data_IF_225657477688
#
_entry.id   IF_225657477688
#
_cell.length_a   1.000
_cell.length_b   1.000
_cell.length_c   1.000
_cell.angle_alpha   90.00
_cell.angle_beta   90.00
_cell.angle_gamma   90.00
#
_symmetry.space_group_name_H-M   'P 1'
#
loop_
_entity.id
_entity.type
_entity.pdbx_description
1 polymer ?
#
# COMPACT_ATOMS: atom_id res chain seq x y z
N UNK A 1 -5.36 -26.51 -29.96
CA UNK A 1 -6.03 -25.66 -29.53
C UNK A 1 -6.68 -25.92 -28.45
N UNK A 2 -6.02 -24.84 -27.59
CA UNK A 2 -6.18 -24.66 -26.32
C UNK A 2 -7.15 -23.87 -25.58
N UNK A 3 -8.11 -24.62 -25.20
CA UNK A 3 -9.49 -23.78 -24.66
C UNK A 3 -9.14 -22.69 -23.08
N UNK A 4 -8.85 -21.72 -23.10
CA UNK A 4 -8.65 -20.80 -22.24
C UNK A 4 -9.79 -21.05 -20.72
N UNK A 5 -9.53 -20.99 -19.58
CA UNK A 5 -10.83 -20.84 -19.05
C UNK A 5 -11.40 -19.47 -19.09
N UNK A 6 -12.11 -19.19 -18.96
CA UNK A 6 -13.08 -17.87 -19.04
C UNK A 6 -12.93 -16.90 -17.62
N UNK A 7 -12.09 -16.15 -17.53
CA UNK A 7 -12.40 -15.64 -16.48
C UNK A 7 -13.34 -14.87 -15.18
N UNK A 8 -13.17 -15.31 -14.32
CA UNK A 8 -14.64 -15.07 -12.86
C UNK A 8 -15.27 -13.31 -13.76
N UNK A 9 -16.18 -13.16 -14.26
CA UNK A 9 -16.56 -11.96 -13.97
C UNK A 9 -16.68 -11.32 -12.81
N UNK A 10 -16.02 -10.41 -12.55
CA UNK A 10 -16.69 -9.25 -11.04
C UNK A 10 -17.73 -8.97 -12.60
N UNK A 11 -18.44 -8.53 -11.37
CA UNK A 11 -19.89 -7.50 -12.08
C UNK A 11 -19.65 -6.53 -12.02
N UNK A 12 -19.42 -5.60 -12.62
CA UNK A 12 -19.65 -4.01 -13.12
C UNK A 12 -21.21 -3.83 -12.79
N UNK A 13 -21.39 -3.31 -11.54
CA UNK A 13 -22.19 -2.67 -10.85
C UNK A 13 -22.62 -1.87 -11.74
N UNK A 14 -23.66 -1.46 -12.93
CA UNK A 14 -24.93 -0.74 -13.34
C UNK A 14 -25.34 0.33 -12.15
N UNK A 15 -24.84 1.83 -12.18
CA UNK A 15 -25.42 2.72 -11.34
C UNK A 15 -26.68 2.57 -11.73
N UNK A 16 -27.38 2.30 -10.55
CA UNK A 16 -28.94 3.37 -10.71
C UNK A 16 -28.45 4.90 -10.24
N UNK A 17 -30.13 5.48 -11.54
CA UNK A 17 -29.79 6.80 -11.81
C UNK A 17 -30.98 7.14 -9.98
N UNK A 18 -30.75 8.47 -9.91
CA UNK A 18 -30.89 9.32 -8.94
C UNK A 18 -32.67 9.60 -8.90
N UNK A 19 -33.26 8.80 -8.14
CA UNK A 19 -35.01 9.46 -7.28
C UNK A 19 -34.92 10.74 -7.40
N UNK A 20 -35.60 11.58 -7.61
CA UNK A 20 -36.60 12.52 -7.49
C UNK A 20 -36.59 12.71 -6.46
N UNK A 21 -36.92 13.21 -5.38
CA UNK A 21 -37.48 13.58 -3.56
C UNK A 21 -38.36 15.22 -4.25
N UNK A 22 -39.38 15.35 -4.11
CA UNK A 22 -40.32 16.44 -4.42
C UNK A 22 -39.75 17.15 -3.22
N UNK A 23 -40.02 18.67 -3.86
CA UNK A 23 -39.93 19.36 -2.70
C UNK A 23 -41.38 19.94 -1.59
N UNK A 24 -40.77 20.40 -0.36
CA UNK A 24 -41.34 21.20 0.33
C UNK A 24 -41.20 22.69 0.44
N UNK A 25 -42.15 23.80 0.59
CA UNK A 25 -41.61 24.90 0.51
C UNK A 25 -41.54 25.04 2.02
N UNK A 26 -40.70 26.18 2.34
CA UNK A 26 -41.32 27.24 3.50
C UNK A 26 -40.73 28.37 3.20
N UNK A 27 -41.42 28.79 3.91
CA UNK A 27 -41.94 30.64 3.64
C UNK A 27 -40.32 31.79 4.16
N UNK A 28 -40.57 32.98 3.47
CA UNK A 28 -40.08 33.81 3.42
C UNK A 28 -39.89 34.34 4.99
N UNK A 29 -39.00 34.58 5.85
CA UNK A 29 -39.08 35.73 7.20
C UNK A 29 -37.70 36.71 6.86
N UNK A 30 -37.73 37.98 6.52
CA UNK A 30 -36.61 38.92 7.11
C UNK A 30 -36.76 39.08 8.64
N UNK A 31 -35.25 38.89 8.90
CA UNK A 31 -34.97 39.71 10.46
C UNK A 31 -33.73 40.43 9.58
N UNK A 32 -33.58 41.38 9.93
CA UNK A 32 -32.01 41.93 9.86
C UNK A 32 -31.62 42.14 11.60
N UNK A 33 -30.48 41.80 11.56
CA UNK A 33 -29.29 42.23 12.73
C UNK A 33 -27.99 42.95 12.50
N UNK A 34 -27.45 43.49 12.52
CA UNK A 34 -26.01 44.38 12.99
C UNK A 34 -25.15 43.15 13.10
N UNK A 35 -24.06 42.37 12.14
CA UNK A 35 -22.83 42.59 12.24
C UNK A 35 -22.12 43.57 13.49
N UNK A 36 -21.69 42.74 14.33
CA UNK A 36 -20.29 43.55 14.86
C UNK A 36 -19.33 42.24 14.91
N UNK A 37 -17.88 42.75 13.93
CA UNK A 37 -17.35 41.75 14.12
C UNK A 37 -16.05 41.54 15.06
N UNK A 38 -16.16 39.96 15.45
CA UNK A 38 -15.28 40.11 16.71
C UNK A 38 -14.08 38.55 15.60
N UNK A 39 -13.26 39.09 15.44
CA UNK A 39 -12.28 38.11 14.80
C UNK A 39 -11.71 36.99 16.13
N UNK A 40 -12.56 36.21 16.72
CA UNK A 40 -11.56 35.56 17.57
C UNK A 40 -11.47 34.66 16.57
N UNK A 41 -9.88 34.25 17.06
CA UNK A 41 -9.07 33.32 16.73
C UNK A 41 -8.93 32.19 16.96
N UNK A 42 -9.80 31.38 16.07
CA UNK A 42 -10.46 29.85 16.67
C UNK A 42 -9.36 29.31 16.92
N UNK A 43 -8.21 29.32 17.97
CA UNK A 43 -7.52 27.82 18.58
C UNK A 43 -8.18 26.65 18.30
N UNK A 44 -8.73 25.88 17.63
CA UNK A 44 -8.64 24.65 17.88
C UNK A 44 -8.16 24.00 18.68
N UNK A 45 -8.72 24.07 19.91
CA UNK A 45 -7.93 23.11 20.97
C UNK A 45 -7.88 21.70 20.21
N UNK A 46 -6.72 21.05 20.20
CA UNK A 46 -7.09 19.71 20.07
C UNK A 46 -7.63 18.97 21.41
N UNK A 47 -8.28 18.34 21.02
CA UNK A 47 -9.19 17.69 22.04
C UNK A 47 -8.22 16.36 22.00
N UNK A 48 -8.52 16.27 23.67
CA UNK A 48 -7.02 14.80 23.71
C UNK A 48 -8.42 14.05 24.19
N UNK A 49 -8.50 13.52 22.96
CA UNK A 49 -8.71 12.10 22.57
C UNK A 49 -8.57 11.24 23.30
N UNK A 50 -9.47 10.51 24.25
CA UNK A 50 -8.82 9.51 25.25
C UNK A 50 -8.53 8.06 24.53
N UNK A 51 -9.20 8.53 23.21
CA UNK A 51 -9.24 6.38 22.59
C UNK A 51 -8.50 6.67 21.17
N UNK A 52 -8.03 5.73 20.02
CA UNK A 52 -7.42 5.58 19.11
C UNK A 52 -8.46 6.10 18.14
N UNK A 53 -8.41 6.93 16.96
CA UNK A 53 -9.69 6.61 16.01
C UNK A 53 -8.90 7.53 14.72
N UNK A 54 -9.99 7.09 13.46
CA UNK A 54 -9.36 7.01 12.31
C UNK A 54 -10.21 8.45 12.02
N UNK A 55 -9.34 9.64 11.16
CA UNK A 55 -10.37 10.78 10.95
C UNK A 55 -10.00 10.41 9.39
N UNK A 56 -11.14 11.01 8.46
CA UNK A 56 -10.88 11.20 6.98
C UNK A 56 -10.24 12.45 6.93
N UNK A 57 -9.00 12.50 6.31
CA UNK A 57 -8.44 13.96 6.04
C UNK A 57 -8.76 14.60 4.65
N UNK A 58 -9.15 13.69 3.70
CA UNK A 58 -10.17 14.16 2.03
C UNK A 58 -10.29 12.89 1.98
N UNK A 59 -11.90 13.17 1.36
CA UNK A 59 -12.99 12.30 0.60
C UNK A 59 -12.65 11.98 -0.81
N UNK A 60 -12.02 12.81 -0.89
CA UNK A 60 -12.00 12.53 -2.84
C UNK A 60 -9.99 13.80 -3.35
N UNK A 61 -9.23 12.61 -3.29
CA UNK A 61 -7.66 13.50 -3.22
C UNK A 61 -7.83 13.62 -4.90
N UNK A 62 -6.86 14.63 -5.22
CA UNK A 62 -7.05 15.07 -6.95
C UNK A 62 -6.61 13.75 -7.65
N UNK A 63 -5.98 12.72 -7.27
CA UNK A 63 -5.43 11.46 -8.66
C UNK A 63 -6.76 10.38 -8.79
N UNK A 64 -6.58 10.11 -9.60
CA UNK A 64 -7.78 9.25 -9.82
C UNK A 64 -7.69 8.19 -8.61
N UNK A 65 -9.01 7.66 -8.74
CA UNK A 65 -9.90 6.50 -7.51
C UNK A 65 -8.73 5.27 -8.33
N UNK A 66 -7.66 4.71 -7.51
CA UNK A 66 -6.67 3.66 -7.54
C UNK A 66 -6.59 2.55 -6.77
N UNK A 67 -5.94 1.56 -7.13
CA UNK A 67 -5.31 0.91 -5.78
C UNK A 67 -3.70 -0.02 -6.03
N UNK A 68 -3.00 -0.30 -5.68
CA UNK A 68 -1.72 -0.98 -6.56
C UNK A 68 -0.70 -0.10 -6.48
N UNK A 69 -0.75 1.49 -6.37
CA UNK A 69 -0.02 2.55 -6.74
C UNK A 69 1.64 2.03 -5.59
N UNK A 70 2.76 2.73 -6.09
CA UNK A 70 3.94 2.99 -5.55
C UNK A 70 3.48 4.22 -4.17
N UNK A 71 3.78 3.83 -3.35
CA UNK A 71 4.04 5.42 -2.23
C UNK A 71 5.54 5.02 -1.60
N UNK A 72 5.39 6.58 -0.81
CA UNK A 72 6.88 7.36 -0.19
C UNK A 72 6.40 8.31 0.90
N UNK A 73 6.86 8.37 1.63
CA UNK A 73 7.71 9.61 2.15
C UNK A 73 8.79 10.13 2.04
N UNK A 74 8.70 11.00 1.75
CA UNK A 74 10.18 12.06 1.27
C UNK A 74 10.09 12.82 1.59
N UNK A 75 11.02 13.90 1.65
CA UNK A 75 11.40 15.31 1.96
C UNK A 75 9.80 15.87 2.44
N UNK A 76 9.69 15.72 3.49
CA UNK A 76 8.20 16.17 4.62
C UNK A 76 7.15 15.96 3.66
N UNK A 77 6.79 14.97 2.49
CA UNK A 77 5.95 14.77 1.73
C UNK A 77 5.46 13.17 1.76
N UNK A 78 4.11 13.30 1.43
CA UNK A 78 3.48 11.98 1.03
C UNK A 78 3.57 11.82 -0.69
N UNK A 79 3.65 10.78 -1.15
CA UNK A 79 3.77 10.59 -2.73
C UNK A 79 2.80 9.46 -2.94
N UNK A 80 2.47 9.39 -3.87
CA UNK A 80 1.76 8.16 -4.80
C UNK A 80 2.20 8.15 -6.19
N UNK A 81 1.84 7.28 -6.66
CA UNK A 81 2.54 6.93 -8.26
C UNK A 81 1.78 6.09 -9.17
N UNK A 82 1.66 5.98 -10.15
CA UNK A 82 1.31 4.23 -10.68
C UNK A 82 0.09 3.72 -10.14
N UNK A 83 0.25 2.48 -9.69
CA UNK A 83 -1.13 1.75 -9.64
C UNK A 83 -2.13 1.03 -11.14
N UNK A 84 -3.33 0.85 -10.75
CA UNK A 84 -4.06 0.10 -11.42
C UNK A 84 -5.36 1.26 -11.38
N UNK A 85 -6.35 1.01 -12.40
CA UNK A 85 -7.47 1.84 -12.21
C UNK A 85 -8.69 0.72 -13.14
N UNK A 86 -8.10 0.13 -13.67
CA UNK A 86 -8.80 -0.90 -15.28
C UNK A 86 -7.95 -1.26 -15.79
N UNK A 87 -8.41 -2.71 -16.16
CA UNK A 87 -7.75 -3.78 -16.85
C UNK A 87 -7.29 -3.93 -18.32
N UNK A 88 -8.28 -2.83 -18.96
CA UNK A 88 -8.35 -2.38 -20.22
C UNK A 88 -7.92 -1.22 -20.39
N UNK A 89 -6.96 -0.66 -19.88
CA UNK A 89 -6.03 0.13 -19.82
C UNK A 89 -4.54 -0.06 -19.28
N UNK A 90 -3.64 0.84 -19.97
CA UNK A 90 -2.29 0.72 -19.34
C UNK A 90 -2.26 1.13 -17.95
N UNK A 91 -1.26 1.07 -16.77
CA UNK A 91 -1.22 1.49 -15.92
C UNK A 91 -0.77 3.05 -15.71
N UNK A 92 -1.12 3.73 -15.01
CA UNK A 92 -0.94 5.58 -15.04
C UNK A 92 0.66 5.57 -14.33
N UNK A 93 0.94 6.69 -15.16
CA UNK A 93 2.60 7.15 -14.95
C UNK A 93 2.63 8.41 -14.43
N UNK A 94 1.18 8.90 -13.84
CA UNK A 94 1.63 9.86 -13.09
C UNK A 94 2.36 9.62 -11.23
N UNK A 95 2.44 10.95 -10.81
CA UNK A 95 2.86 11.20 -9.65
C UNK A 95 2.45 12.28 -8.81
N UNK A 96 1.93 12.23 -7.69
CA UNK A 96 1.37 13.35 -6.91
C UNK A 96 2.14 13.24 -5.63
N UNK A 97 2.09 14.35 -4.85
CA UNK A 97 2.36 14.62 -3.37
C UNK A 97 1.55 15.34 -2.88
N UNK A 98 1.68 15.31 -1.53
CA UNK A 98 0.73 16.17 -0.18
C UNK A 98 1.75 16.51 0.62
N UNK A 99 1.51 17.63 0.93
CA UNK A 99 2.20 17.97 1.97
C UNK A 99 1.40 17.98 4.01
N UNK A 100 0.40 17.60 3.60
CA UNK A 100 -0.58 17.27 4.73
C UNK A 100 -1.80 16.05 4.57
N UNK A 101 -1.52 15.52 3.36
CA UNK A 101 -2.83 14.21 3.46
C UNK A 101 -3.93 14.69 2.64
N UNK A 102 -4.09 15.98 2.50
CA UNK A 102 -5.19 16.81 2.42
C UNK A 102 -5.28 17.20 0.68
N UNK A 103 -4.63 18.19 0.35
CA UNK A 103 -4.02 19.14 -0.71
C UNK A 103 -3.17 17.98 -1.59
N UNK A 104 -3.45 18.07 -2.87
CA UNK A 104 -2.09 16.65 -3.39
C UNK A 104 -2.17 18.08 -4.98
N UNK A 105 -0.43 17.66 -5.00
CA UNK A 105 0.14 18.23 -6.08
C UNK A 105 0.33 17.46 -7.36
N UNK A 106 0.00 17.56 -8.26
CA UNK A 106 0.42 16.67 -9.75
C UNK A 106 1.82 17.40 -10.01
N UNK A 107 2.56 16.11 -10.09
CA UNK A 107 4.15 16.50 -9.83
C UNK A 107 5.06 16.70 -11.56
N UNK A 108 4.30 14.88 -11.87
CA UNK A 108 4.45 15.19 -13.40
C UNK A 108 3.09 14.15 -13.75
N UNK A 109 2.66 14.35 -15.13
CA UNK A 109 1.52 13.42 -15.61
C UNK A 109 2.02 12.23 -16.35
N UNK A 110 3.76 12.12 -16.50
CA UNK A 110 3.59 10.78 -16.95
C UNK A 110 5.35 10.44 -17.28
N UNK A 111 5.83 9.69 -15.90
CA UNK A 111 7.41 9.54 -15.45
C UNK A 111 7.55 8.52 -16.89
N UNK A 112 8.62 8.47 -17.37
CA UNK A 112 9.25 7.56 -18.10
C UNK A 112 9.13 6.19 -18.00
N UNK A 113 9.13 5.41 -16.78
CA UNK A 113 8.63 3.91 -15.95
C UNK A 113 7.35 3.35 -16.98
N UNK A 114 7.49 2.11 -17.12
CA UNK A 114 5.69 2.10 -17.95
C UNK A 114 5.27 0.53 -16.66
N UNK A 115 5.96 0.19 -16.46
CA UNK A 115 5.86 -1.31 -15.45
C UNK A 115 5.05 -0.63 -13.93
N UNK A 116 4.17 -0.06 -13.73
CA UNK A 116 3.58 0.90 -12.58
C UNK A 116 2.99 0.61 -11.94
N UNK A 117 1.51 -1.30 -12.19
CA UNK A 117 1.05 -1.48 -11.02
C UNK A 117 1.39 -2.79 -10.09
N UNK A 118 1.70 -2.38 -9.21
CA UNK A 118 2.26 -3.23 -7.67
C UNK A 118 3.73 -3.19 -8.05
N UNK A 119 4.29 -2.36 -8.32
CA UNK A 119 5.94 -1.49 -8.27
C UNK A 119 6.22 -1.88 -7.20
N UNK A 120 7.69 -2.47 -6.82
CA UNK A 120 8.33 -2.57 -6.19
C UNK A 120 8.85 -1.01 -5.43
N UNK A 121 8.61 -0.68 -4.37
CA UNK A 121 8.90 0.98 -3.80
C UNK A 121 9.96 1.08 -2.79
N UNK A 122 10.78 2.38 -2.42
CA UNK A 122 11.32 2.14 -1.05
C UNK A 122 12.18 3.27 -1.13
N UNK A 123 12.30 4.16 -0.22
CA UNK A 123 13.29 5.35 -0.18
C UNK A 123 14.61 4.77 0.47
N UNK A 124 15.71 5.31 -0.23
CA UNK A 124 16.96 4.94 -0.03
C UNK A 124 17.90 5.98 -0.48
N UNK A 125 19.08 6.34 0.12
CA UNK A 125 20.21 7.41 0.16
C UNK A 125 19.54 8.76 -0.73
N UNK A 126 18.55 9.44 -0.07
CA UNK A 126 18.03 10.31 -0.12
C UNK A 126 17.10 10.52 -1.54
N UNK A 127 16.97 9.42 -2.01
CA UNK A 127 16.32 8.66 -3.17
C UNK A 127 14.80 8.49 -3.24
N UNK A 128 13.85 8.43 -3.91
CA UNK A 128 12.39 7.67 -4.30
C UNK A 128 12.82 6.18 -5.27
N UNK A 129 12.56 5.03 -4.91
CA UNK A 129 13.26 4.33 -5.62
C UNK A 129 12.04 3.23 -6.43
N UNK A 130 11.74 2.88 -7.48
CA UNK A 130 10.57 2.70 -8.09
C UNK A 130 11.14 1.25 -9.12
N UNK A 131 10.84 0.32 -8.99
CA UNK A 131 11.13 -0.94 -9.65
C UNK A 131 10.24 -2.51 -9.99
N UNK A 132 10.75 -3.05 -10.94
CA UNK A 132 9.61 -3.78 -11.16
C UNK A 132 8.10 -3.84 -11.59
N UNK A 133 7.28 -4.56 -11.42
CA UNK A 133 5.95 -3.72 -11.56
C UNK A 133 5.65 -4.54 -12.76
N UNK A 134 3.95 -4.10 -13.19
CA UNK A 134 3.50 -4.84 -13.66
C UNK A 134 3.03 -3.86 -14.90
N UNK A 135 3.41 -3.99 -16.17
CA UNK A 135 2.90 -3.76 -18.10
C UNK A 135 1.82 -3.94 -17.94
N UNK A 136 0.47 -2.72 -18.86
CA UNK A 136 -0.79 -3.28 -19.89
C UNK A 136 -1.65 -3.92 -19.05
N UNK A 137 -1.73 -4.28 -18.08
CA UNK A 137 -2.78 -5.59 -16.93
C UNK A 137 -3.08 -6.45 -18.14
N UNK A 138 -4.54 -6.51 -18.41
CA UNK A 138 -4.81 -8.05 -19.44
C UNK A 138 -4.65 -7.85 -20.73
N UNK A 139 -3.88 -6.51 -21.11
CA UNK A 139 -3.86 -6.15 -22.74
C UNK A 139 -2.93 -7.09 -23.54
N UNK A 140 -2.94 -7.25 -24.45
CA UNK A 140 -1.75 -7.79 -25.55
C UNK A 140 -0.30 -7.15 -24.78
N UNK A 141 0.62 -7.82 -24.73
CA UNK A 141 2.05 -7.03 -24.44
C UNK A 141 2.20 -6.96 -23.01
N UNK A 142 1.22 -7.73 -21.98
CA UNK A 142 1.15 -7.70 -20.79
C UNK A 142 2.85 -7.99 -20.54
N UNK A 143 3.16 -7.64 -19.33
CA UNK A 143 4.65 -8.03 -18.61
C UNK A 143 5.17 -7.53 -17.24
N UNK A 144 5.52 -8.81 -16.77
CA UNK A 144 6.10 -7.98 -15.71
C UNK A 144 7.39 -6.74 -15.46
N UNK A 145 8.34 -6.44 -15.02
CA UNK A 145 9.60 -5.53 -15.28
C UNK A 145 10.72 -6.13 -14.19
N UNK A 146 11.85 -5.51 -14.13
CA UNK A 146 13.15 -5.88 -13.52
C UNK A 146 13.88 -4.48 -13.68
N UNK A 147 13.40 -3.32 -14.28
CA UNK A 147 14.12 -1.64 -14.38
C UNK A 147 13.67 -1.72 -13.07
N UNK A 148 14.74 -0.58 -12.68
CA UNK A 148 14.99 -0.16 -11.55
C UNK A 148 15.18 1.71 -11.86
N UNK A 149 14.49 2.40 -11.46
CA UNK A 149 14.25 4.03 -11.55
C UNK A 149 14.64 4.64 -10.37
N UNK A 150 14.97 5.49 -10.30
CA UNK A 150 14.97 6.67 -9.03
C UNK A 150 15.07 8.02 -9.33
N UNK A 151 14.52 8.76 -8.68
CA UNK A 151 13.98 10.43 -8.35
C UNK A 151 14.08 10.86 -7.11
N UNK A 152 14.58 12.59 -7.21
CA UNK A 152 15.09 13.03 -5.99
C UNK A 152 14.11 14.30 -5.87
N UNK A 153 13.15 14.24 -6.70
CA UNK A 153 12.02 15.19 -6.82
C UNK A 153 10.26 14.99 -7.46
N UNK A 154 10.81 13.59 -7.80
CA UNK A 154 9.56 12.36 -8.61
C UNK A 154 9.02 13.11 -10.09
N UNK A 155 9.40 14.20 -10.27
CA UNK A 155 9.52 14.30 -11.82
C UNK A 155 10.19 14.23 -12.50
N UNK A 156 11.35 14.26 -12.14
CA UNK A 156 12.63 13.51 -12.77
C UNK A 156 13.40 12.18 -12.25
N UNK A 157 13.29 11.46 -13.42
CA UNK A 157 13.38 10.10 -12.56
C UNK A 157 14.64 9.39 -13.88
N UNK A 158 15.87 8.95 -12.82
CA UNK A 158 16.98 8.25 -13.82
C UNK A 158 16.58 6.74 -13.54
N UNK A 159 17.13 6.20 -14.46
CA UNK A 159 17.25 4.45 -15.17
C UNK A 159 18.16 4.48 -14.17
N UNK A 160 18.62 3.52 -13.57
CA UNK A 160 19.61 3.09 -12.58
C UNK A 160 20.57 1.63 -13.74
N UNK A 161 19.55 0.75 -13.70
CA UNK A 161 19.65 -0.14 -14.43
C UNK A 161 18.26 -0.35 -15.57
N UNK A 162 18.22 -0.84 -16.84
CA UNK A 162 17.26 -1.76 -17.64
C UNK A 162 17.16 -2.64 -17.04
N UNK A 163 17.79 -3.75 -16.85
CA UNK A 163 17.60 -5.06 -16.37
C UNK A 163 18.24 -4.94 -15.26
N UNK A 164 17.70 -5.60 -14.07
CA UNK A 164 18.73 -5.89 -12.88
C UNK A 164 18.73 -7.56 -13.13
N UNK A 165 19.29 -7.95 -11.83
CA UNK A 165 20.00 -9.32 -12.06
C UNK A 165 18.81 -10.35 -11.66
N UNK A 166 17.45 -9.83 -11.12
CA UNK A 166 16.57 -10.37 -10.63
C UNK A 166 15.60 -10.99 -11.44
N UNK A 167 15.11 -11.97 -11.98
CA UNK A 167 13.68 -12.27 -12.46
C UNK A 167 12.92 -10.71 -12.64
N UNK A 168 12.23 -10.59 -13.88
CA UNK A 168 10.94 -9.44 -14.02
C UNK A 168 9.97 -10.21 -13.44
N UNK A 169 9.49 -9.12 -12.07
CA UNK A 169 8.41 -9.43 -11.01
C UNK A 169 7.67 -8.64 -10.54
N UNK A 170 6.39 -8.83 -9.80
CA UNK A 170 5.47 -7.83 -9.03
C UNK A 170 5.17 -8.12 -7.62
N UNK A 171 4.64 -7.34 -6.79
CA UNK A 171 4.16 -7.90 -5.63
C UNK A 171 5.33 -8.30 -4.52
N UNK A 172 6.68 -8.33 -4.87
CA UNK A 172 7.98 -8.52 -4.06
C UNK A 172 7.69 -7.77 -2.89
N UNK A 173 8.04 -7.84 -1.59
CA UNK A 173 8.35 -6.76 -0.61
C UNK A 173 9.78 -5.81 -0.54
N UNK A 174 9.71 -5.02 0.04
CA UNK A 174 11.00 -4.32 0.02
C UNK A 174 11.42 -3.95 1.21
N UNK A 175 12.18 -3.78 1.53
CA UNK A 175 13.02 -3.29 2.50
C UNK A 175 14.48 -2.10 2.92
N UNK A 176 14.48 -1.15 3.80
CA UNK A 176 16.15 -0.78 3.62
C UNK A 176 16.93 -1.42 4.97
N UNK A 177 17.81 -1.95 4.58
CA UNK A 177 18.51 -2.62 5.85
C UNK A 177 19.80 -3.20 5.81
N UNK A 178 20.52 -2.58 6.49
CA UNK A 178 21.79 -2.38 6.80
C UNK A 178 22.70 -1.38 5.66
N UNK A 179 22.29 -0.50 5.28
CA UNK A 179 22.42 0.14 4.29
C UNK A 179 22.36 -0.37 2.78
N UNK A 180 21.39 -0.89 2.32
CA UNK A 180 21.40 -1.63 1.67
C UNK A 180 19.53 -1.84 0.97
N UNK A 181 19.11 -1.92 -0.39
CA UNK A 181 18.01 -2.01 -0.40
C UNK A 181 17.73 -3.61 -0.94
N UNK A 182 16.47 -4.14 -0.12
CA UNK A 182 16.33 -5.72 -0.11
C UNK A 182 14.81 -5.89 -0.96
N UNK A 183 15.13 -6.56 -2.00
CA UNK A 183 13.97 -7.42 -2.29
C UNK A 183 13.59 -8.83 -2.37
N UNK A 184 11.95 -9.01 -1.47
CA UNK A 184 11.83 -10.49 -1.00
C UNK A 184 10.91 -10.89 -1.75
N UNK A 185 11.46 -12.00 -2.37
CA UNK A 185 10.12 -12.87 -3.20
C UNK A 185 9.21 -12.25 -4.57
N UNK A 186 8.05 -12.15 -4.49
CA UNK A 186 7.37 -11.75 -5.54
C UNK A 186 6.50 -12.96 -6.55
N UNK A 187 6.36 -12.59 -7.28
CA UNK A 187 6.02 -13.22 -8.38
C UNK A 187 6.59 -12.92 -10.10
N UNK A 188 6.59 -13.65 -10.71
CA UNK A 188 6.93 -13.27 -12.35
C UNK A 188 5.51 -13.00 -13.20
N UNK A 189 4.79 -13.64 -12.43
CA UNK A 189 2.87 -13.68 -13.29
C UNK A 189 2.03 -13.21 -12.44
N UNK A 190 1.20 -12.45 -12.90
CA UNK A 190 0.09 -11.66 -12.22
C UNK A 190 -1.42 -12.68 -12.73
N UNK A 191 -1.05 -13.28 -13.96
CA UNK A 191 -2.51 -13.63 -14.53
C UNK A 191 -2.48 -14.82 -15.25
N UNK A 192 -1.26 -15.60 -15.33
CA UNK A 192 -1.10 -16.85 -16.02
C UNK A 192 0.03 -18.05 -15.87
N UNK A 193 0.78 -16.91 -14.91
CA UNK A 193 1.35 -17.93 -14.19
C UNK A 193 1.05 -19.26 -13.20
N UNK A 194 1.69 -20.14 -12.93
CA UNK A 194 1.59 -21.18 -11.99
C UNK A 194 2.23 -21.00 -10.65
N UNK A 195 2.04 -21.78 -9.74
CA UNK A 195 2.82 -21.62 -8.67
C UNK A 195 4.36 -21.35 -8.70
N UNK A 196 5.06 -22.28 -9.88
CA UNK A 196 6.63 -22.02 -10.31
C UNK A 196 6.92 -20.53 -10.48
N UNK A 197 5.95 -19.27 -10.99
CA UNK A 197 6.53 -18.26 -10.92
C UNK A 197 6.50 -17.54 -9.52
N UNK A 198 6.42 -17.94 -8.52
CA UNK A 198 6.10 -17.61 -6.77
C UNK A 198 7.89 -17.46 -6.77
N UNK A 199 7.99 -16.42 -6.16
CA UNK A 199 9.57 -16.56 -5.37
C UNK A 199 9.84 -16.46 -3.96
N UNK A 200 10.57 -17.01 -3.60
CA UNK A 200 11.16 -17.03 -2.22
C UNK A 200 12.76 -16.69 -1.95
N UNK A 201 13.44 -15.93 -3.21
CA UNK A 201 14.60 -15.74 -3.61
C UNK A 201 15.01 -14.40 -2.35
N UNK A 202 16.29 -14.24 -1.97
CA UNK A 202 16.27 -13.03 -1.72
C UNK A 202 17.10 -12.16 -2.19
N UNK A 203 17.28 -10.55 -2.91
CA UNK A 203 18.37 -10.04 -2.99
C UNK A 203 18.37 -8.68 -2.52
N UNK A 204 19.91 -8.32 -2.58
CA UNK A 204 20.38 -6.64 -2.18
C UNK A 204 21.14 -6.08 -2.84
N UNK A 205 20.79 -4.43 -2.73
CA UNK A 205 21.39 -3.79 -3.58
C UNK A 205 22.15 -2.71 -2.58
N UNK A 206 23.29 -2.25 -2.95
CA UNK A 206 23.88 -0.95 -2.69
C UNK A 206 23.88 0.24 -3.19
N UNK A 207 23.15 0.51 -4.22
CA UNK A 207 23.14 1.72 -5.52
C UNK A 207 22.31 1.25 -6.70
N UNK A 208 21.32 0.26 -6.46
CA UNK A 208 20.29 0.20 -7.45
C UNK A 208 20.66 -0.44 -8.78
N UNK A 209 21.66 -0.51 -8.64
CA UNK A 209 22.55 -1.35 -10.14
C UNK A 209 23.00 -2.37 -10.12
N UNK A 210 23.83 -2.73 -9.39
CA UNK A 210 24.33 -4.03 -8.90
C UNK A 210 23.17 -4.41 -7.84
N UNK A 211 23.10 -6.13 -8.20
CA UNK A 211 22.11 -6.82 -7.42
C UNK A 211 22.72 -7.67 -7.28
N UNK A 212 23.00 -8.33 -5.58
CA UNK A 212 23.61 -9.74 -5.42
C UNK A 212 22.31 -10.32 -4.87
N UNK A 213 21.95 -11.73 -5.50
CA UNK A 213 21.19 -12.59 -4.77
C UNK A 213 22.34 -13.08 -3.42
N UNK A 214 21.47 -13.00 -2.25
CA UNK A 214 21.93 -13.20 -1.13
C UNK A 214 21.32 -14.80 -0.20
N UNK A 215 20.16 -15.30 -1.22
CA UNK A 215 20.15 -16.57 -1.09
C UNK A 215 18.99 -17.05 -2.07
N UNK A 216 19.28 -17.92 -2.53
CA UNK A 216 18.00 -18.23 -3.73
C UNK A 216 16.91 -19.22 -3.44
N UNK A 217 16.88 -19.61 -1.79
CA UNK A 217 15.49 -20.26 -1.39
C UNK A 217 15.89 -19.36 0.18
N UNK A 218 14.53 -18.33 0.77
CA UNK A 218 14.79 -18.00 1.88
C UNK A 218 13.47 -19.75 2.75
N UNK A 219 13.78 -19.62 3.98
CA UNK A 219 13.19 -20.89 5.03
C UNK A 219 12.03 -20.64 5.11
N UNK A 220 11.30 -19.41 4.06
CA UNK A 220 9.67 -19.18 4.16
C UNK A 220 9.19 -19.90 2.51
N UNK A 221 7.76 -19.94 2.47
CA UNK A 221 7.75 -21.09 1.09
C UNK A 221 7.43 -19.59 0.01
N UNK A 222 8.07 -19.85 -1.29
CA UNK A 222 7.86 -19.01 -2.33
C UNK A 222 5.93 -18.33 -2.18
N UNK A 223 6.39 -16.83 -2.45
CA UNK A 223 4.97 -16.22 -1.89
C UNK A 223 4.90 -14.49 -2.40
N UNK A 224 4.11 -14.21 -3.26
CA UNK A 224 3.83 -12.49 -3.63
C UNK A 224 2.82 -11.68 -2.47
N UNK A 225 2.50 -10.55 -2.97
CA UNK A 225 1.51 -9.82 -2.17
C UNK A 225 1.48 -10.32 -0.40
N UNK A 226 3.15 -10.29 0.20
CA UNK A 226 3.37 -10.02 1.18
C UNK A 226 4.15 -8.98 1.18
N UNK A 227 3.91 -8.59 2.98
CA UNK A 227 4.78 -7.58 3.11
C UNK A 227 6.23 -7.86 3.97
N UNK A 228 6.76 -7.01 4.30
CA UNK A 228 8.23 -6.88 4.86
C UNK A 228 8.26 -5.78 5.64
N UNK A 229 8.84 -5.65 7.01
CA UNK A 229 9.18 -4.45 7.59
C UNK A 229 10.55 -5.02 8.43
N UNK A 230 11.43 -3.43 8.58
CA UNK A 230 12.86 -3.49 9.70
C UNK A 230 12.10 -3.00 10.98
N UNK A 231 12.60 -3.86 12.40
CA UNK A 231 12.17 -3.92 13.38
C UNK A 231 13.16 -4.26 14.29
N UNK A 232 13.62 -3.62 15.35
CA UNK A 232 14.92 -3.95 16.30
C UNK A 232 16.12 -4.67 15.55
N UNK A 233 16.43 -4.05 14.21
CA UNK A 233 17.45 -4.21 13.56
C UNK A 233 17.44 -6.07 12.91
N UNK A 234 16.53 -6.26 12.73
CA UNK A 234 15.61 -7.59 12.02
C UNK A 234 14.73 -7.04 10.96
N UNK A 235 14.47 -8.06 9.60
CA UNK A 235 13.73 -8.14 9.27
C UNK A 235 12.57 -9.17 8.92
N UNK A 236 11.69 -8.30 9.33
CA UNK A 236 9.95 -9.24 8.99
C UNK A 236 9.67 -9.54 7.98
N UNK A 237 8.94 -10.48 7.40
CA UNK A 237 7.75 -10.81 6.23
C UNK A 237 6.75 -11.73 7.13
N UNK A 238 5.65 -11.54 6.49
CA UNK A 238 4.42 -12.17 7.35
C UNK A 238 3.24 -12.05 5.71
N UNK A 239 2.31 -12.88 5.94
CA UNK A 239 1.46 -13.01 5.25
C UNK A 239 1.63 -13.38 3.49
N UNK A 240 0.77 -12.53 2.54
CA UNK A 240 0.85 -12.59 1.27
C UNK A 240 0.52 -14.30 0.59
N UNK A 241 0.69 -14.89 -0.14
CA UNK A 241 0.44 -16.25 -1.28
C UNK A 241 0.61 -16.38 -2.49
N UNK A 242 -0.57 -16.41 -3.02
CA UNK A 242 -1.00 -16.78 -4.46
C UNK A 242 -2.33 -16.38 -5.02
N UNK A 243 -2.62 -15.47 -5.77
CA UNK A 243 -4.22 -14.93 -6.66
C UNK A 243 -4.19 -16.41 -7.35
N UNK A 244 -3.77 -16.39 -8.47
CA UNK A 244 -4.07 -17.21 -9.30
C UNK A 244 -2.79 -17.80 -10.21
N UNK A 245 -2.64 -19.36 -11.10
CA UNK A 245 -4.21 -19.58 -10.74
C UNK A 245 -4.83 -20.58 -9.80
N UNK A 246 -3.45 -20.95 -8.68
CA UNK A 246 -4.44 -21.68 -7.31
C UNK A 246 -3.78 -20.61 -5.77
N UNK A 247 -5.41 -19.84 -5.92
CA UNK A 247 -5.28 -18.99 -4.29
C UNK A 247 -5.20 -19.84 -3.38
N UNK A 248 -3.89 -19.50 -2.82
CA UNK A 248 -3.53 -19.71 -0.84
C UNK A 248 -3.40 -18.34 -0.54
N UNK A 249 -3.94 -18.06 0.81
CA UNK A 249 -3.39 -17.29 1.27
C UNK A 249 -2.58 -17.86 2.70
N UNK A 250 -1.78 -16.48 3.73
CA UNK A 250 -0.91 -17.19 4.25
C UNK A 250 -1.02 -15.80 5.60
N UNK A 251 -0.92 -16.03 7.37
CA UNK A 251 -0.72 -15.44 8.18
C UNK A 251 0.07 -15.75 8.88
N UNK A 252 1.32 -16.82 8.89
CA UNK A 252 2.98 -17.05 8.96
C UNK A 252 3.58 -15.69 9.13
N UNK A 253 4.51 -15.45 9.96
CA UNK A 253 5.61 -13.94 10.63
C UNK A 253 6.74 -15.30 10.83
N UNK A 254 7.95 -14.49 9.34
CA UNK A 254 9.17 -15.18 10.03
C UNK A 254 10.24 -13.51 9.83
N UNK A 255 11.29 -13.78 10.85
CA UNK A 255 12.19 -12.78 10.61
C UNK A 255 13.77 -12.94 10.43
N UNK A 256 14.56 -12.63 10.08
CA UNK A 256 15.65 -12.61 9.32
C UNK A 256 16.84 -11.51 10.24
N UNK A 257 17.81 -11.68 11.22
CA UNK A 257 18.74 -10.94 11.18
C UNK A 257 19.95 -10.31 10.75
N UNK A 258 19.97 -11.04 9.32
CA UNK A 258 20.86 -10.53 8.49
C UNK A 258 20.53 -10.99 6.93
N UNK A 259 19.16 -11.36 6.71
CA UNK A 259 18.66 -11.65 4.97
C UNK A 259 18.65 -12.47 4.55
N UNK A 260 19.17 -13.43 5.02
CA UNK A 260 19.86 -15.17 5.04
C UNK A 260 19.18 -15.81 5.82
N UNK A 261 19.33 -16.42 6.86
CA UNK A 261 18.84 -17.30 7.61
C UNK A 261 17.51 -16.48 8.18
N UNK A 262 16.58 -17.30 8.08
CA UNK A 262 15.40 -17.10 8.31
C UNK A 262 14.59 -18.24 9.97
N UNK A 263 14.05 -17.52 10.74
CA UNK A 263 13.20 -18.24 11.68
C UNK A 263 11.68 -17.93 11.55
N UNK A 264 11.23 -18.57 11.86
CA UNK A 264 9.54 -18.59 12.32
C UNK A 264 8.72 -17.99 13.08
N UNK A 265 8.61 -17.07 13.64
CA UNK A 265 8.84 -16.44 14.62
C UNK A 265 7.16 -16.98 14.95
N UNK A 266 6.19 -16.95 14.13
CA UNK A 266 4.36 -17.51 14.19
C UNK A 266 4.49 -18.15 12.96
N UNK A 267 3.90 -19.67 13.13
CA UNK A 267 3.04 -20.73 12.34
C UNK A 267 1.73 -20.04 11.59
N UNK A 268 1.11 -19.07 12.55
CA UNK A 268 -0.61 -18.38 12.21
C UNK A 268 -0.57 -17.70 13.28
N UNK A 269 -0.71 -16.00 13.05
CA UNK A 269 -0.59 -15.03 13.89
C UNK A 269 -2.78 -14.69 13.60
N UNK A 270 -2.81 -14.37 14.78
CA UNK A 270 -4.69 -14.37 15.11
C UNK A 270 -5.34 -13.15 13.90
N UNK A 271 -4.63 -13.08 13.47
CA UNK A 271 -5.44 -12.02 11.54
C UNK A 271 -5.66 -13.11 11.15
N UNK A 272 -6.95 -12.91 10.06
CA UNK A 272 -6.95 -14.25 8.84
C UNK A 272 -5.79 -14.11 7.89
N UNK A 273 -5.35 -15.33 7.08
CA UNK A 273 -4.68 -15.25 6.76
C UNK A 273 -4.90 -14.18 4.99
N UNK A 274 -4.09 -13.24 4.46
CA UNK A 274 -4.64 -12.43 3.21
C UNK A 274 -3.15 -11.90 2.37
N UNK A 275 -3.87 -11.51 1.65
CA UNK A 275 -3.25 -10.63 0.49
C UNK A 275 -3.33 -9.21 0.38
N UNK A 276 -2.40 -8.65 -0.43
CA UNK A 276 -2.77 -7.14 -0.50
C UNK A 276 -3.23 -6.44 0.87
N UNK A 277 -2.90 -6.55 1.43
CA UNK A 277 -2.44 -5.97 2.90
C UNK A 277 -2.01 -5.03 2.81
N UNK A 278 -2.04 -3.56 3.80
CA UNK A 278 -0.57 -2.96 3.71
C UNK A 278 0.08 -2.92 5.20
N UNK A 279 1.65 -2.77 5.62
CA UNK A 279 1.93 -2.57 6.38
C UNK A 279 2.93 -1.58 7.05
N UNK A 280 3.59 -1.50 7.84
CA UNK A 280 4.05 0.07 8.65
C UNK A 280 4.87 -0.34 9.67
N UNK A 281 6.28 0.26 10.27
CA UNK A 281 6.40 0.17 11.27
C UNK A 281 6.22 1.74 12.21
N UNK A 282 5.54 1.77 13.01
CA UNK A 282 5.33 2.94 14.10
C UNK A 282 4.83 2.63 15.23
N UNK A 283 6.03 3.84 15.85
CA UNK A 283 5.77 3.69 16.90
C UNK A 283 6.30 2.48 18.20
N UNK A 284 7.30 1.50 17.63
CA UNK A 284 7.93 0.43 17.77
C UNK A 284 7.49 -0.73 17.58
N UNK A 285 6.11 -0.80 16.55
CA UNK A 285 5.23 -2.01 16.63
C UNK A 285 5.33 -2.07 14.57
N UNK A 286 5.03 -3.31 14.57
CA UNK A 286 4.97 -3.98 13.14
C UNK A 286 2.94 -3.48 13.53
N UNK A 287 3.02 -3.08 11.75
CA UNK A 287 1.31 -3.28 11.97
C UNK A 287 0.92 -3.59 10.39
N UNK A 288 -0.30 -4.04 10.52
CA UNK A 288 -1.11 -5.23 9.30
C UNK A 288 -2.18 -4.10 9.21
N UNK A 289 -2.78 -3.73 7.76
CA UNK A 289 -4.00 -2.98 7.72
C UNK A 289 -4.44 -3.94 6.28
N UNK A 290 -5.79 -4.03 6.38
CA UNK A 290 -6.79 -4.30 5.66
C UNK A 290 -6.10 -5.79 4.73
N UNK A 291 -6.30 -5.62 3.36
CA UNK A 291 -6.26 -6.81 2.85
C UNK A 291 -7.32 -7.55 2.02
N UNK A 292 -7.17 -8.73 1.59
CA UNK A 292 -8.19 -9.52 0.63
C UNK A 292 -7.94 -10.87 1.32
N UNK A 293 -8.82 -11.49 1.06
CA UNK A 293 -9.35 -13.14 1.13
C UNK A 293 -10.25 -13.58 0.36
N UNK A 294 -10.08 -14.78 -0.35
CA UNK A 294 -11.20 -15.49 -1.08
C UNK A 294 -12.49 -15.69 -0.41
N UNK A 295 -12.57 -16.19 0.42
CA UNK A 295 -13.74 -16.73 1.19
C UNK A 295 -13.90 -15.27 2.28
N UNK A 296 -13.52 -14.41 2.36
CA UNK A 296 -13.79 -13.36 3.71
C UNK A 296 -13.79 -11.62 2.67
N UNK A 297 -13.58 -11.52 1.17
CA UNK A 297 -13.17 -10.13 0.51
C UNK A 297 -12.72 -9.33 1.63
N UNK A 298 -12.88 -7.97 1.22
CA UNK A 298 -11.99 -7.55 1.83
C UNK A 298 -11.73 -7.14 3.34
N UNK A 299 -10.96 -6.61 3.75
CA UNK A 299 -10.42 -6.52 5.52
C UNK A 299 -10.43 -5.23 6.16
N UNK A 300 -11.02 -5.15 7.19
CA UNK A 300 -11.09 -3.27 7.47
C UNK A 300 -10.59 -3.45 8.88
N UNK A 301 -10.13 -4.54 9.05
CA UNK A 301 -9.27 -4.47 10.68
C UNK A 301 -7.72 -4.28 10.55
N UNK A 302 -7.36 -3.62 11.37
CA UNK A 302 -5.94 -3.62 11.60
C UNK A 302 -5.48 -4.16 12.58
N UNK A 303 -4.05 -4.18 12.81
CA UNK A 303 -3.69 -5.34 13.80
C UNK A 303 -1.86 -4.78 14.08
N UNK A 304 -1.36 -4.87 15.07
CA UNK A 304 0.28 -4.79 15.55
C UNK A 304 0.69 -5.65 16.43
N UNK A 305 1.92 -5.27 16.26
CA UNK A 305 2.70 -6.52 17.30
C UNK A 305 4.50 -5.86 17.37
N UNK A 306 4.68 -6.26 18.48
CA UNK A 306 5.89 -5.34 18.57
C UNK A 306 7.14 -6.88 18.60
N UNK A 307 6.69 -7.80 18.28
CA UNK A 307 7.71 -8.94 18.31
C UNK A 307 7.31 -9.96 17.00
N UNK A 308 6.46 -9.73 16.67
CA UNK A 308 6.06 -10.58 15.37
C UNK A 308 4.98 -11.89 15.94
N UNK A 309 5.28 -12.31 17.24
CA UNK A 309 4.20 -13.11 17.73
C UNK A 309 3.28 -12.60 18.35
N UNK A 310 2.86 -11.85 19.27
CA UNK A 310 2.04 -11.47 20.21
C UNK A 310 1.56 -10.12 18.97
N UNK A 311 -0.05 -10.70 18.41
CA UNK A 311 -0.49 -9.71 17.79
C UNK A 311 -1.80 -8.84 18.24
N UNK A 312 -2.19 -7.65 18.71
CA UNK A 312 -3.26 -7.10 19.08
C UNK A 312 -4.15 -6.55 17.92
N UNK A 313 -5.49 -6.89 18.22
CA UNK A 313 -6.33 -5.68 17.18
C UNK A 313 -6.27 -4.47 17.51
N UNK A 314 -6.35 -3.23 16.99
CA UNK A 314 -6.91 -1.85 17.18
C UNK A 314 -8.07 -1.90 17.32
N UNK A 315 -8.80 -1.71 18.06
CA UNK A 315 -10.42 -1.56 18.29
C UNK A 315 -10.57 0.38 18.04
N UNK A 316 -11.20 0.70 17.22
CA UNK A 316 -11.37 2.25 16.54
C UNK A 316 -13.18 2.42 16.49
N UNK A 317 -13.49 3.79 17.11
CA UNK A 317 -15.19 4.04 16.77
C UNK A 317 -15.45 4.46 15.55
N UNK A 318 -14.43 4.96 14.52
CA UNK A 318 -14.44 4.95 13.30
C UNK A 318 -13.45 4.20 12.40
N UNK A 319 -13.96 3.76 11.09
CA UNK A 319 -13.02 3.09 10.57
C UNK A 319 -13.03 3.58 8.91
N UNK A 320 -11.81 3.29 8.25
CA UNK A 320 -12.11 3.63 6.87
C UNK A 320 -13.31 1.97 6.14
N UNK A 321 -13.75 2.45 5.27
CA UNK A 321 -14.17 1.27 3.96
C UNK A 321 -13.19 -0.49 3.93
N UNK A 322 -13.73 -1.23 4.66
CA UNK A 322 -12.97 -2.45 3.82
C UNK A 322 -12.48 -2.66 3.01
N UNK A 323 -11.03 -2.83 2.52
CA UNK A 323 -10.16 -2.37 1.38
C UNK A 323 -8.75 -2.90 1.25
N UNK A 324 -7.87 -3.44 0.31
CA UNK A 324 -6.96 -3.88 -0.35
C UNK A 324 -6.37 -3.33 -0.89
N UNK A 325 -4.71 -3.48 -1.26
CA UNK A 325 -3.93 -2.58 -2.26
C UNK A 325 -3.72 -0.98 -1.96
N UNK A 326 -4.26 -0.62 -0.76
CA UNK A 326 -4.30 0.89 -0.51
C UNK A 326 -2.65 1.36 -0.28
N UNK A 327 -2.40 2.16 -0.45
CA UNK A 327 -1.15 2.75 0.62
C UNK A 327 -1.00 3.19 1.61
N UNK A 328 0.09 3.04 2.60
CA UNK A 328 -0.19 2.96 4.23
C UNK A 328 2.01 4.06 4.05
N UNK A 329 1.41 5.00 4.84
CA UNK A 329 2.41 5.95 5.45
C UNK A 329 2.38 6.25 6.88
N UNK A 330 3.76 6.39 7.34
CA UNK A 330 3.83 7.11 9.00
C UNK A 330 4.88 8.72 8.39
N UNK A 331 3.50 9.60 8.71
CA UNK A 331 3.87 10.68 8.68
C UNK A 331 3.80 11.68 9.62
N UNK A 332 4.15 12.34 10.18
CA UNK A 332 3.76 13.95 11.03
C UNK A 332 3.08 13.19 12.47
N UNK A 333 4.03 12.26 13.03
CA UNK A 333 3.73 10.99 14.08
C UNK A 333 2.49 10.68 13.94
N UNK A 334 1.93 10.39 12.64
CA UNK A 334 0.56 9.28 12.29
C UNK A 334 1.19 8.05 11.60
N UNK A 335 -0.01 7.49 11.39
CA UNK A 335 -0.18 6.41 10.34
C UNK A 335 -1.33 6.94 9.62
N UNK A 336 -1.15 6.51 7.85
CA UNK A 336 -1.66 6.73 7.38
C UNK A 336 -2.34 5.76 6.31
N UNK A 337 -3.52 5.91 5.46
CA UNK A 337 -3.85 4.76 4.46
C UNK A 337 -4.38 5.90 2.70
N UNK A 338 -4.19 5.60 2.29
CA UNK A 338 -4.89 6.75 1.11
C UNK A 338 -4.92 5.47 0.03
N UNK A 339 -6.12 5.68 -1.19
CA UNK A 339 -6.70 4.62 -2.17
C UNK A 339 -7.15 3.47 -1.42
N UNK A 340 -6.84 2.33 -2.82
CA UNK A 340 -7.23 1.54 -2.87
C UNK A 340 -8.37 0.93 -3.23
N UNK A 341 -8.95 -0.60 -2.94
CA UNK A 341 -9.98 -0.95 -3.80
C UNK A 341 -11.14 -1.79 -2.52
N UNK A 342 -12.00 -0.55 -2.34
CA UNK A 342 -12.88 -0.69 -1.60
C UNK A 342 -14.46 -0.86 -1.80
N UNK A 343 -14.14 -1.20 -3.21
CA UNK A 343 -15.53 -1.52 -4.25
C UNK A 343 -16.53 -0.25 -4.39
N UNK A 344 -16.22 0.66 -4.49
CA UNK A 344 -15.31 0.69 -5.95
C UNK A 344 -14.16 1.17 -5.18
N UNK A 345 -12.82 1.59 -6.62
CA UNK A 345 -11.88 2.25 -5.99
C UNK A 345 -11.99 3.29 -5.41
N UNK A 346 -11.45 3.87 -4.55
CA UNK A 346 -11.55 5.17 -4.49
C UNK A 346 -10.04 6.28 -4.34
N UNK A 347 -10.22 7.23 -3.76
CA UNK A 347 -9.25 8.29 -3.36
C UNK A 347 -9.31 8.91 -2.12
N UNK A 348 -9.66 8.05 -1.04
CA UNK A 348 -9.66 8.68 0.26
C UNK A 348 -8.81 8.64 1.17
N UNK A 349 -8.41 9.40 1.53
CA UNK A 349 -7.11 9.76 2.74
C UNK A 349 -7.47 9.70 4.05
N UNK A 350 -7.15 8.86 4.91
CA UNK A 350 -6.89 8.51 6.21
C UNK A 350 -6.35 8.43 7.33
N UNK A 351 -6.00 9.24 8.04
CA UNK A 351 -4.91 9.19 9.53
C UNK A 351 -5.95 8.62 10.95
N UNK A 352 -4.65 8.07 10.88
CA UNK A 352 -4.94 7.30 13.04
C UNK A 352 -4.49 8.26 13.63
N UNK A 353 -5.51 8.91 14.61
CA UNK A 353 -5.33 10.10 15.98
C UNK A 353 -4.61 8.39 16.78
N UNK A 354 -3.72 8.20 17.26
CA UNK A 354 -3.28 7.19 18.07
C UNK A 354 -2.48 8.05 19.51
N UNK A 355 -3.28 8.01 20.84
CA UNK A 355 -3.07 8.72 21.96
C UNK A 355 -1.32 9.07 22.38
N UNK A 356 -0.48 9.56 23.01
CA UNK A 356 0.90 9.28 23.22
C UNK A 356 1.44 8.54 24.01
N UNK A 357 0.37 8.05 24.83
CA UNK A 357 0.76 7.07 25.88
C UNK A 357 -0.58 5.45 25.92
N UNK A 358 -0.62 5.25 24.24
CA UNK A 358 -1.57 4.71 24.04
C UNK A 358 -0.77 3.12 24.61
N UNK A 359 0.31 3.13 24.13
CA UNK A 359 0.90 1.35 24.31
C UNK A 359 1.92 1.80 26.03
N UNK A 360 1.68 2.75 26.87
CA UNK A 360 2.19 2.65 28.14
C UNK A 360 1.41 2.95 29.30
N UNK A 361 0.13 2.91 28.41
CA UNK A 361 -0.67 2.82 29.68
C UNK A 361 -1.09 1.04 30.59
N UNK A 362 -1.32 1.09 31.63
CA UNK A 362 -1.16 -0.19 32.67
C UNK A 362 -2.25 -0.90 31.98
#
# INVERSE_FOLDING_TARGET
MNRFPLPIRWGEGQGEGPRQLHGCGFKKGRCLFLCAAFIAGSAVLAEDRAAPDWVLETKAAGWQARDSQGEFVFRDRLWIMGGWFKSTEAPPRDVWSSADGRAWDLVTKSAPWIHSDLPMNIVFKDRMWMMGGWYNGRLPGHSAGNQVWWSTDGANWQQATAAAGWSPRIAAATVEFRGRMWILGGTENYYFGDDSSLKNDVWSSADGREWKLETAKAGWSPRAYHQAVVLNDRIYIFGGGNYVPTYHSKNDVWSSADGVHWKCETEAAPWHPRLWFSSAVYRGRMWVLGGWAKEKDNFGDVWHSADGRTWQQLETKTCWKSRHEHSVFVFKDKLWIAGGHARPLNSEVWSLYLPANFFTRP
#
